data_IF_036429540594
#
_entry.id   IF_036429540594
#
_cell.length_a   1.000
_cell.length_b   1.000
_cell.length_c   1.000
_cell.angle_alpha   90.00
_cell.angle_beta   90.00
_cell.angle_gamma   90.00
#
_symmetry.space_group_name_H-M   'P 1'
#
loop_
_entity.id
_entity.type
_entity.pdbx_description
1 polymer ?
#
# COMPACT_ATOMS: atom_id res chain seq x y z
N UNK A 1 23.53 -17.81 -6.22
CA UNK A 1 22.94 -16.61 -5.51
C UNK A 1 22.58 -17.25 -4.64
N UNK A 2 22.68 -17.02 -3.02
CA UNK A 2 22.33 -17.07 -2.05
C UNK A 2 21.39 -15.89 -1.52
N UNK A 3 20.12 -16.81 -1.38
CA UNK A 3 19.16 -15.52 -0.70
C UNK A 3 19.05 -15.89 0.64
N UNK A 4 19.97 -16.65 1.39
CA UNK A 4 19.57 -16.80 2.93
C UNK A 4 19.89 -15.65 3.65
N UNK A 5 19.45 -15.15 4.58
CA UNK A 5 19.56 -14.09 5.60
C UNK A 5 20.45 -14.41 6.60
N UNK A 6 21.87 -13.94 6.53
CA UNK A 6 22.43 -14.37 7.93
C UNK A 6 22.06 -13.15 9.23
N UNK A 7 21.51 -13.44 10.41
CA UNK A 7 21.43 -12.12 11.29
C UNK A 7 22.54 -12.18 11.88
N UNK A 8 22.91 -10.67 11.71
CA UNK A 8 24.21 -10.11 12.72
C UNK A 8 23.79 -10.26 13.76
N UNK A 9 24.82 -10.05 14.82
CA UNK A 9 23.89 -9.99 16.44
C UNK A 9 23.69 -8.76 16.74
N UNK A 10 24.23 -7.43 15.72
CA UNK A 10 23.23 -6.16 15.69
C UNK A 10 21.92 -6.37 15.61
N UNK A 11 21.62 -7.05 14.38
CA UNK A 11 19.92 -7.25 14.20
C UNK A 11 19.34 -8.02 14.80
N UNK A 12 19.99 -8.89 15.69
CA UNK A 12 19.70 -9.77 16.48
C UNK A 12 19.26 -9.02 18.20
N UNK A 13 20.16 -7.62 18.56
CA UNK A 13 20.25 -7.01 19.73
C UNK A 13 19.29 -6.03 19.28
N UNK A 14 18.94 -5.62 18.15
CA UNK A 14 17.62 -4.90 17.62
C UNK A 14 16.76 -5.33 17.60
N UNK A 15 16.33 -6.56 17.14
CA UNK A 15 15.10 -7.37 17.44
C UNK A 15 14.51 -7.61 18.74
N UNK A 16 15.45 -7.91 19.87
CA UNK A 16 15.14 -7.90 21.17
C UNK A 16 14.22 -6.22 21.54
N UNK A 17 15.17 -4.90 20.88
CA UNK A 17 14.46 -4.11 21.37
C UNK A 17 13.46 -3.35 20.55
N UNK A 18 13.43 -3.92 19.56
CA UNK A 18 11.78 -3.76 18.48
C UNK A 18 11.00 -4.85 19.36
N UNK A 19 11.28 -6.32 19.72
CA UNK A 19 10.19 -6.53 20.44
C UNK A 19 9.90 -6.64 21.77
N UNK A 20 10.72 -5.76 22.73
CA UNK A 20 10.41 -5.26 24.00
C UNK A 20 9.71 -3.96 24.16
N UNK A 21 9.40 -3.57 22.83
CA UNK A 21 9.19 -1.53 22.65
C UNK A 21 7.64 -2.17 22.10
N UNK A 22 7.61 -3.31 20.91
CA UNK A 22 5.74 -3.84 20.99
C UNK A 22 5.27 -4.39 22.02
N UNK A 23 5.84 -4.95 23.16
CA UNK A 23 4.85 -5.74 23.95
C UNK A 23 4.54 -4.43 25.09
N UNK A 24 5.27 -3.53 24.86
CA UNK A 24 4.56 -2.72 25.82
C UNK A 24 3.66 -1.35 25.20
N UNK A 25 3.60 -1.37 23.93
CA UNK A 25 3.31 -0.24 23.30
C UNK A 25 2.01 -0.67 22.39
N UNK A 26 1.64 -1.81 22.11
CA UNK A 26 0.57 -2.76 21.30
C UNK A 26 0.16 -2.81 22.57
N UNK A 27 -1.02 -1.71 22.59
CA UNK A 27 -2.43 -1.95 23.47
C UNK A 27 -3.57 -2.60 22.60
N UNK A 28 -4.40 -3.59 23.47
CA UNK A 28 -5.70 -3.82 23.01
C UNK A 28 -6.14 -3.08 21.96
N UNK A 29 -6.58 -1.59 22.11
CA UNK A 29 -7.59 -0.39 21.41
C UNK A 29 -6.41 -0.20 20.14
N UNK A 30 -5.63 -0.76 19.98
CA UNK A 30 -4.60 -0.80 18.92
C UNK A 30 -4.84 -1.46 18.08
N UNK A 31 -5.20 -1.70 16.76
CA UNK A 31 -5.62 -2.92 15.69
C UNK A 31 -6.56 -2.37 14.67
N UNK A 32 -7.13 -3.44 13.64
CA UNK A 32 -8.27 -3.01 12.68
C UNK A 32 -9.31 -4.42 12.88
N UNK A 33 -10.39 -4.02 12.77
CA UNK A 33 -11.01 -4.92 12.15
C UNK A 33 -11.07 -6.35 11.37
N UNK A 34 -11.54 -7.35 11.07
CA UNK A 34 -12.08 -8.33 9.43
C UNK A 34 -12.32 -7.27 8.78
N UNK A 35 -13.16 -6.39 8.77
CA UNK A 35 -13.50 -5.93 7.62
C UNK A 35 -13.40 -4.50 8.02
N UNK A 36 -12.37 -3.53 7.00
CA UNK A 36 -11.64 -2.03 7.12
C UNK A 36 -12.81 -1.32 7.45
N UNK A 37 -14.14 -1.43 6.90
CA UNK A 37 -15.42 -0.40 7.07
C UNK A 37 -15.95 -0.23 8.44
N UNK A 38 -15.65 -1.31 9.32
CA UNK A 38 -15.79 -1.35 10.85
C UNK A 38 -14.94 -1.00 11.73
N UNK A 39 -14.24 -0.47 11.74
CA UNK A 39 -12.98 0.71 12.52
C UNK A 39 -14.34 1.85 12.70
N UNK A 40 -13.99 1.48 14.25
CA UNK A 40 -14.73 2.97 14.70
C UNK A 40 -13.35 4.05 14.91
N UNK A 41 -14.35 5.88 15.24
CA UNK A 41 -13.13 6.51 14.91
C UNK A 41 -12.55 6.32 16.54
N UNK A 42 -12.70 5.66 17.54
CA UNK A 42 -12.17 5.47 18.48
C UNK A 42 -10.76 4.90 18.03
N UNK A 43 -11.02 3.69 17.60
CA UNK A 43 -10.23 2.77 17.36
C UNK A 43 -8.94 3.62 16.32
N UNK A 44 -9.91 4.20 15.03
CA UNK A 44 -8.76 4.61 13.99
C UNK A 44 -8.09 5.87 15.19
N UNK A 45 -8.05 6.76 16.25
CA UNK A 45 -7.37 7.56 17.10
C UNK A 45 -6.39 6.69 17.79
N UNK A 46 -6.92 5.59 17.99
CA UNK A 46 -5.90 4.56 18.75
C UNK A 46 -4.59 4.20 17.54
N UNK A 47 -5.01 3.71 16.70
CA UNK A 47 -4.35 3.52 15.28
C UNK A 47 -2.93 5.06 14.95
N UNK A 48 -3.71 5.85 15.58
CA UNK A 48 -2.82 7.41 14.70
C UNK A 48 -1.97 7.47 15.99
N UNK A 49 -2.46 7.35 16.84
CA UNK A 49 -1.33 7.68 17.85
C UNK A 49 -0.25 6.42 18.47
N UNK A 50 -0.67 5.37 17.88
CA UNK A 50 0.23 3.85 17.80
C UNK A 50 1.13 4.72 17.05
N UNK A 51 0.94 4.91 15.53
CA UNK A 51 1.61 4.79 14.08
C UNK A 51 2.84 6.33 14.88
N UNK A 52 1.80 6.84 15.34
CA UNK A 52 3.25 8.41 15.78
C UNK A 52 4.03 7.83 16.71
N UNK A 53 3.75 6.76 18.10
CA UNK A 53 4.97 6.55 18.84
C UNK A 53 5.85 5.70 18.19
N UNK A 54 5.72 4.90 16.84
CA UNK A 54 6.95 4.37 15.92
C UNK A 54 7.27 5.49 15.26
N UNK A 55 6.71 7.17 14.83
CA UNK A 55 7.08 7.48 14.31
C UNK A 55 8.55 8.07 15.02
N UNK A 56 7.66 8.26 16.38
CA UNK A 56 8.91 9.25 17.64
C UNK A 56 10.05 8.48 17.43
N UNK A 57 9.75 6.85 17.26
CA UNK A 57 11.29 5.75 16.95
C UNK A 57 11.73 5.86 15.90
N UNK A 58 11.11 6.24 14.58
CA UNK A 58 11.97 6.59 13.47
C UNK A 58 11.26 5.05 12.86
N UNK A 59 10.44 4.27 13.44
CA UNK A 59 10.12 3.19 13.00
C UNK A 59 8.62 2.97 12.04
N UNK A 60 7.68 4.08 12.02
CA UNK A 60 7.23 3.90 11.16
C UNK A 60 7.32 4.58 9.59
N UNK A 61 8.42 4.90 9.59
CA UNK A 61 9.67 5.28 7.73
C UNK A 61 10.75 5.42 8.25
N UNK A 62 11.21 3.87 8.41
CA UNK A 62 12.29 3.27 8.78
C UNK A 62 13.45 3.96 8.02
N UNK A 63 13.76 4.16 6.83
CA UNK A 63 14.64 4.04 6.00
C UNK A 63 14.63 5.38 5.35
N UNK A 64 13.92 6.12 5.61
CA UNK A 64 13.93 7.36 5.10
C UNK A 64 14.48 8.72 6.17
N UNK A 65 15.16 9.49 5.60
CA UNK A 65 16.56 10.21 6.43
C UNK A 65 15.76 10.75 7.75
N UNK A 66 16.44 11.32 8.81
CA UNK A 66 16.25 11.40 9.85
C UNK A 66 16.49 12.90 9.50
N UNK A 67 16.34 13.90 8.82
CA UNK A 67 16.43 15.11 8.73
C UNK A 67 14.91 15.31 8.16
N UNK A 68 14.15 14.43 8.02
CA UNK A 68 12.61 14.82 7.90
C UNK A 68 11.61 13.92 8.60
N UNK A 69 12.54 13.06 9.55
CA UNK A 69 11.51 12.45 10.93
C UNK A 69 11.63 11.11 10.51
N UNK A 70 12.34 10.37 9.76
CA UNK A 70 12.33 9.22 9.11
C UNK A 70 13.40 8.52 10.04
N UNK A 71 13.62 7.07 10.37
CA UNK A 71 14.38 6.63 10.91
C UNK A 71 16.03 6.43 10.40
N UNK A 72 16.31 6.59 9.02
CA UNK A 72 17.51 6.63 8.63
C UNK A 72 18.12 4.68 9.05
N UNK A 73 17.51 4.08 9.12
CA UNK A 73 17.81 2.84 9.16
C UNK A 73 18.06 1.90 7.96
N UNK A 74 19.60 1.20 8.41
CA UNK A 74 19.63 0.68 7.03
C UNK A 74 18.78 -0.57 6.47
N UNK A 75 18.42 -0.93 5.42
CA UNK A 75 17.87 -2.06 4.90
C UNK A 75 18.00 -3.45 5.89
N UNK A 76 19.05 -3.74 6.39
CA UNK A 76 19.05 -4.38 7.15
C UNK A 76 18.33 -5.06 8.39
N UNK A 77 18.03 -3.82 9.15
CA UNK A 77 17.75 -3.46 10.45
C UNK A 77 16.01 -3.37 10.56
N UNK A 78 15.97 -2.04 8.90
CA UNK A 78 14.34 -2.27 8.34
C UNK A 78 13.87 -3.93 8.02
N UNK A 79 14.23 -4.51 7.66
CA UNK A 79 13.82 -6.14 7.52
C UNK A 79 13.31 -6.85 8.72
N UNK A 80 14.42 -6.69 9.79
CA UNK A 80 14.03 -7.04 11.33
C UNK A 80 12.69 -6.33 11.63
N UNK A 81 12.50 -4.98 11.84
CA UNK A 81 11.70 -4.42 12.27
C UNK A 81 10.75 -4.50 11.64
N UNK A 82 10.46 -4.70 10.29
CA UNK A 82 9.14 -5.33 9.17
C UNK A 82 8.55 -6.98 9.96
N UNK A 83 9.78 -7.75 10.26
CA UNK A 83 9.74 -9.25 10.63
C UNK A 83 8.90 -9.56 12.20
N UNK A 84 9.34 -8.08 13.03
CA UNK A 84 8.67 -7.91 14.37
C UNK A 84 6.96 -7.36 14.24
N UNK A 85 6.92 -6.67 13.39
CA UNK A 85 5.39 -5.68 13.08
C UNK A 85 4.42 -7.16 12.26
N UNK A 86 5.43 -7.70 11.82
CA UNK A 86 5.02 -8.94 10.98
C UNK A 86 4.20 -10.28 11.73
N UNK A 87 5.21 -10.43 12.81
CA UNK A 87 4.77 -11.78 14.04
C UNK A 87 3.51 -10.51 14.98
N UNK A 88 3.51 -9.75 14.50
CA UNK A 88 2.14 -9.11 15.05
C UNK A 88 0.67 -9.03 14.57
N UNK A 89 0.97 -9.33 13.68
CA UNK A 89 -0.40 -9.18 12.33
C UNK A 89 -1.62 -9.56 12.57
N UNK A 90 -1.69 -10.45 13.49
CA UNK A 90 -2.90 -10.72 14.03
C UNK A 90 -3.51 -9.82 15.22
N UNK A 91 -2.98 -9.00 15.35
CA UNK A 91 -3.24 -7.88 16.78
C UNK A 91 -3.28 -6.42 15.67
N UNK A 92 -2.31 -5.87 14.79
CA UNK A 92 -1.86 -4.91 13.83
C UNK A 92 -3.14 -4.83 12.79
N UNK A 93 -3.39 -6.09 12.48
CA UNK A 93 -4.18 -6.47 10.95
C UNK A 93 -3.64 -5.19 10.21
N UNK A 94 -4.60 -4.28 9.60
CA UNK A 94 -3.81 -3.48 8.24
C UNK A 94 -3.99 -2.22 9.00
N UNK A 95 -3.42 -1.61 10.15
CA UNK A 95 -2.97 -0.36 10.94
C UNK A 95 -1.79 0.29 10.61
N UNK A 96 -1.15 -0.59 9.47
CA UNK A 96 0.36 -0.45 8.81
C UNK A 96 0.49 -0.39 7.47
N UNK A 97 -0.53 -0.79 6.97
CA UNK A 97 -0.39 -1.19 5.50
C UNK A 97 -1.81 -0.46 4.93
N UNK A 98 -2.51 0.39 5.50
CA UNK A 98 -3.36 1.66 4.91
C UNK A 98 -2.76 1.86 3.84
N UNK A 99 -2.86 2.30 2.54
CA UNK A 99 -2.67 3.23 1.29
C UNK A 99 -2.57 4.72 1.43
N UNK A 100 -3.05 4.63 2.79
CA UNK A 100 -3.07 6.96 3.52
C UNK A 100 -2.12 6.77 4.14
N UNK A 101 -0.99 6.32 3.95
CA UNK A 101 0.67 6.84 4.72
C UNK A 101 1.29 8.10 3.65
N UNK A 102 0.59 8.36 2.73
CA UNK A 102 1.33 9.76 2.04
C UNK A 102 2.91 9.19 1.27
N UNK A 103 3.18 7.95 1.63
CA UNK A 103 4.61 8.13 0.97
C UNK A 103 4.79 8.55 -0.46
N UNK A 104 3.83 7.74 -0.84
CA UNK A 104 3.55 8.76 -2.41
C UNK A 104 4.33 9.97 -2.88
N UNK A 105 3.14 11.13 -2.03
CA UNK A 105 3.49 12.41 -1.69
C UNK A 105 4.93 12.73 -1.18
N UNK A 106 5.10 11.95 0.05
CA UNK A 106 6.66 12.51 0.84
C UNK A 106 7.66 11.83 -0.43
N UNK A 107 7.80 10.74 -1.28
CA UNK A 107 8.34 10.91 -2.42
C UNK A 107 8.80 11.68 -2.75
N UNK A 108 7.43 12.41 -3.65
CA UNK A 108 7.53 13.56 -4.39
C UNK A 108 8.26 15.12 -4.27
N UNK A 109 7.17 15.03 -2.93
CA UNK A 109 7.90 16.03 -1.98
C UNK A 109 9.33 16.12 -1.60
N UNK A 110 10.40 14.72 -1.33
CA UNK A 110 11.91 14.87 -1.33
C UNK A 110 12.38 15.13 -2.50
N UNK A 111 11.75 14.52 -3.64
CA UNK A 111 12.97 14.60 -5.02
C UNK A 111 12.61 15.92 -5.40
N UNK A 112 11.26 16.84 -5.56
CA UNK A 112 11.18 17.91 -6.30
C UNK A 112 10.68 19.05 -5.70
N UNK A 113 10.50 19.05 -4.23
CA UNK A 113 9.82 19.68 -3.07
C UNK A 113 10.67 20.42 -3.05
N UNK A 114 10.86 22.11 -2.90
CA UNK A 114 11.74 23.29 -2.36
C UNK A 114 11.39 22.80 -0.80
N UNK A 115 13.08 23.23 0.07
CA UNK A 115 12.93 23.53 1.11
C UNK A 115 11.85 23.91 2.17
N UNK A 116 10.80 24.42 2.37
CA UNK A 116 9.91 24.75 2.77
C UNK A 116 8.60 23.92 2.78
N UNK A 117 8.71 23.37 1.37
CA UNK A 117 7.55 22.23 1.63
C UNK A 117 8.27 21.09 2.03
N UNK A 118 9.06 20.85 2.53
CA UNK A 118 10.27 19.54 2.92
C UNK A 118 9.56 19.63 4.27
N UNK A 119 9.59 20.90 4.44
CA UNK A 119 10.18 21.25 6.18
C UNK A 119 8.78 21.47 6.56
N UNK A 120 7.55 21.62 5.74
CA UNK A 120 6.57 21.49 6.15
C UNK A 120 6.06 20.16 6.35
N UNK A 121 5.58 19.57 5.49
CA UNK A 121 5.14 18.26 4.66
C UNK A 121 5.41 16.86 5.52
N UNK A 122 7.21 16.52 4.91
CA UNK A 122 7.88 15.53 5.38
C UNK A 122 7.82 14.87 7.36
N UNK A 123 8.14 16.04 7.72
CA UNK A 123 8.01 15.33 9.29
C UNK A 123 6.65 15.00 9.56
N UNK A 124 5.57 15.61 9.38
CA UNK A 124 4.21 14.76 9.87
C UNK A 124 3.81 13.87 9.20
N UNK A 125 4.44 13.77 7.92
CA UNK A 125 3.63 12.22 7.08
C UNK A 125 4.59 11.23 7.44
N UNK A 126 6.26 11.43 7.46
CA UNK A 126 7.00 10.60 8.22
C UNK A 126 7.01 9.92 9.47
N UNK A 127 6.37 10.82 10.50
CA UNK A 127 6.67 10.46 11.84
C UNK A 127 5.01 9.61 12.29
N UNK A 128 4.14 9.70 11.22
CA UNK A 128 2.45 9.19 11.23
C UNK A 128 1.62 9.81 11.65
N UNK A 129 1.70 11.05 11.85
CA UNK A 129 0.78 11.95 12.36
C UNK A 129 0.22 12.22 11.15
N UNK A 130 0.27 12.57 10.16
CA UNK A 130 -0.95 12.79 8.91
C UNK A 130 -1.22 11.43 7.84
N UNK A 131 -2.61 12.10 7.97
CA UNK A 131 -3.54 10.97 7.01
C UNK A 131 -3.00 11.59 5.20
N UNK A 132 -2.51 11.02 3.97
CA UNK A 132 -2.91 12.10 3.03
C UNK A 132 -3.62 10.83 1.96
N UNK A 133 -4.57 11.44 1.31
CA UNK A 133 -5.36 11.01 0.22
C UNK A 133 -4.67 10.77 -1.06
N UNK A 134 -4.04 10.04 -2.12
CA UNK A 134 -3.72 10.39 -3.50
C UNK A 134 -5.32 10.47 -4.25
N UNK A 135 -5.05 11.61 -4.81
CA UNK A 135 -6.26 11.82 -5.54
C UNK A 135 -5.51 11.79 -6.65
N UNK A 136 -5.36 10.75 -7.58
CA UNK A 136 -4.99 10.46 -8.87
C UNK A 136 -5.63 9.64 -10.05
N UNK A 137 -6.86 8.78 -10.03
CA UNK A 137 -7.74 7.83 -10.59
C UNK A 137 -9.14 8.98 -10.77
N UNK A 138 -9.12 8.68 -12.28
CA UNK A 138 -10.67 9.74 -12.35
C UNK A 138 -11.56 8.27 -13.19
N UNK A 139 -13.07 8.47 -13.32
CA UNK A 139 -13.99 7.81 -14.24
C UNK A 139 -13.51 6.99 -15.31
N UNK A 140 -12.64 7.64 -16.30
CA UNK A 140 -12.32 7.56 -17.38
C UNK A 140 -10.87 7.34 -17.74
N UNK A 141 -10.21 7.20 -16.42
CA UNK A 141 -8.62 7.31 -16.34
C UNK A 141 -7.94 6.67 -15.23
N UNK A 142 -7.72 5.53 -15.63
CA UNK A 142 -7.20 4.23 -14.74
C UNK A 142 -5.74 4.08 -15.28
N UNK A 143 -5.94 2.62 -16.03
CA UNK A 143 -4.61 2.23 -16.48
C UNK A 143 -3.73 3.40 -16.78
N UNK A 144 -4.80 3.78 -18.22
CA UNK A 144 -4.78 5.23 -18.92
C UNK A 144 -4.45 6.09 -18.08
N UNK A 145 -3.91 6.45 -17.34
CA UNK A 145 -3.79 7.64 -16.09
C UNK A 145 -3.24 9.11 -16.69
N UNK A 146 -2.85 9.51 -17.26
CA UNK A 146 -2.66 10.59 -18.39
C UNK A 146 -3.24 10.83 -19.37
N UNK A 147 -4.35 9.97 -19.45
CA UNK A 147 -5.85 10.58 -20.06
C UNK A 147 -6.58 11.61 -19.29
N UNK A 148 -6.62 11.80 -17.76
CA UNK A 148 -7.24 12.88 -16.53
C UNK A 148 -7.59 13.66 -17.82
N UNK A 149 -8.69 13.85 -17.08
CA UNK A 149 -9.30 15.76 -17.51
C UNK A 149 -9.77 16.54 -16.34
N UNK A 150 -9.22 16.12 -15.10
CA UNK A 150 -9.01 17.14 -13.77
C UNK A 150 -8.12 18.52 -13.94
N UNK A 151 -8.39 19.27 -14.28
CA UNK A 151 -7.89 20.59 -13.96
C UNK A 151 -7.10 21.15 -13.28
N UNK A 152 -6.16 21.69 -12.92
CA UNK A 152 -5.44 22.79 -12.25
C UNK A 152 -4.73 24.47 -13.00
N UNK A 153 -5.88 25.21 -13.31
CA UNK A 153 -5.22 25.94 -14.00
C UNK A 153 -5.06 27.48 -13.00
N UNK A 154 -3.80 28.03 -13.42
CA UNK A 154 -3.22 29.40 -12.61
C UNK A 154 -4.43 30.12 -12.82
N UNK A 155 -4.75 31.51 -11.69
CA UNK A 155 -5.46 32.00 -11.95
C UNK A 155 -4.34 33.02 -10.49
N UNK A 156 -3.82 34.09 -11.39
CA UNK A 156 -2.91 34.85 -10.46
C UNK A 156 -2.33 34.24 -9.25
N UNK A 157 -2.14 34.17 -8.17
CA UNK A 157 -1.29 33.05 -7.13
C UNK A 157 -2.16 32.63 -6.78
N UNK A 158 -2.87 31.60 -7.29
CA UNK A 158 -3.48 30.42 -6.97
C UNK A 158 -3.93 29.82 -8.08
N UNK A 159 -3.97 28.28 -8.09
CA UNK A 159 -4.37 27.32 -8.91
C UNK A 159 -6.02 26.81 -8.78
N UNK A 160 -7.00 27.13 -10.27
CA UNK A 160 -7.99 26.29 -9.60
C UNK A 160 -8.37 25.29 -10.39
N UNK A 161 -9.09 24.04 -9.14
CA UNK A 161 -9.25 22.49 -9.37
C UNK A 161 -10.53 22.91 -10.43
N UNK A 162 -11.06 22.17 -11.13
CA UNK A 162 -12.05 20.99 -11.72
C UNK A 162 -11.83 19.92 -12.32
N UNK A 163 -12.55 19.20 -11.68
CA UNK A 163 -13.15 17.51 -11.96
C UNK A 163 -13.61 16.78 -11.01
N UNK A 164 -12.93 15.43 -11.35
CA UNK A 164 -13.46 14.41 -10.12
C UNK A 164 -12.54 13.05 -10.36
N UNK A 165 -11.81 12.67 -8.92
CA UNK A 165 -11.63 11.93 -8.81
C UNK A 165 -12.16 10.39 -7.88
N UNK A 166 -11.40 9.37 -8.20
CA UNK A 166 -12.33 8.02 -7.81
C UNK A 166 -11.41 7.23 -7.25
N UNK A 167 -11.80 6.23 -6.87
CA UNK A 167 -11.20 4.88 -5.82
C UNK A 167 -10.42 6.01 -4.61
N UNK A 168 -10.59 7.00 -4.21
CA UNK A 168 -9.40 7.58 -2.92
C UNK A 168 -9.79 7.16 -1.82
N UNK A 169 -8.66 6.98 -1.24
CA UNK A 169 -8.83 7.14 0.19
C UNK A 169 -9.04 5.29 1.04
N UNK A 170 -8.92 5.53 2.14
CA UNK A 170 -9.65 4.79 3.29
C UNK A 170 -10.46 5.06 3.89
N UNK A 171 -10.15 5.12 5.07
CA UNK A 171 -10.91 4.80 6.74
C UNK A 171 -11.89 5.94 6.98
N UNK A 172 -10.48 6.82 6.86
CA UNK A 172 -11.18 8.41 7.64
C UNK A 172 -10.79 9.65 7.35
N UNK A 173 -10.87 10.86 7.53
CA UNK A 173 -10.91 12.28 6.87
C UNK A 173 -9.26 12.44 6.69
N UNK A 174 -8.52 12.71 5.54
CA UNK A 174 -6.86 13.06 5.30
C UNK A 174 -7.34 14.71 5.86
N UNK A 175 -5.70 14.69 6.18
CA UNK A 175 -5.06 16.06 6.46
C UNK A 175 -5.06 16.68 5.60
N UNK A 176 -3.68 16.16 4.08
CA UNK A 176 -3.81 16.72 3.27
C UNK A 176 -4.31 15.60 1.98
N UNK A 177 -4.37 15.68 0.47
CA UNK A 177 -5.16 15.70 -0.53
C UNK A 177 -3.82 15.49 -1.74
N UNK A 178 -3.07 14.32 -1.83
CA UNK A 178 -1.91 14.77 -2.89
C UNK A 178 -2.70 14.42 -4.28
N UNK A 179 -3.07 15.52 -5.31
CA UNK A 179 -3.40 15.28 -6.22
C UNK A 179 -2.73 15.61 -7.48
N UNK A 180 -3.08 14.30 -8.73
CA UNK A 180 -2.32 15.71 -9.95
C UNK A 180 -3.63 15.78 -10.92
N UNK A 181 -3.23 16.61 -11.44
CA UNK A 181 -3.96 17.46 -12.41
C UNK A 181 -3.20 18.25 -13.73
N UNK A 182 -4.01 18.15 -14.68
CA UNK A 182 -3.90 19.36 -15.69
C UNK A 182 -3.75 20.87 -15.51
N UNK A 183 -2.31 20.93 -15.51
CA UNK A 183 -1.75 22.47 -15.57
C UNK A 183 -1.83 23.63 -16.54
N UNK A 184 -1.50 22.78 -17.70
CA UNK A 184 -1.33 23.31 -19.13
C UNK A 184 -1.96 22.11 -20.29
N UNK A 185 -3.07 22.56 -20.51
CA UNK A 185 -3.96 21.79 -21.71
C UNK A 185 -3.44 21.49 -23.22
N UNK A 186 -2.72 22.66 -23.16
CA UNK A 186 -1.61 22.93 -24.56
C UNK A 186 -0.28 22.25 -24.92
N UNK A 187 0.03 21.53 -23.18
CA UNK A 187 1.36 20.85 -23.45
C UNK A 187 1.04 19.51 -23.84
N UNK A 188 2.19 18.36 -24.35
CA UNK A 188 2.03 17.19 -24.35
C UNK A 188 1.47 16.45 -23.16
N UNK A 189 0.74 15.13 -23.73
CA UNK A 189 0.25 14.39 -22.83
C UNK A 189 1.82 13.96 -21.78
N UNK A 190 1.66 14.08 -20.65
CA UNK A 190 2.49 13.76 -19.60
C UNK A 190 3.52 14.98 -18.96
N UNK A 191 3.90 16.10 -20.56
CA UNK A 191 4.33 17.07 -19.62
C UNK A 191 3.05 18.55 -19.50
N UNK A 192 2.17 18.11 -19.07
CA UNK A 192 1.05 18.90 -18.93
C UNK A 192 0.34 18.59 -17.74
N UNK A 193 0.97 18.10 -16.61
CA UNK A 193 0.52 17.82 -14.88
C UNK A 193 0.87 18.22 -14.43
N UNK A 194 0.61 19.12 -13.46
CA UNK A 194 0.84 19.15 -12.09
C UNK A 194 0.73 18.41 -10.79
N UNK A 195 1.57 18.50 -9.87
CA UNK A 195 1.32 17.28 -8.64
C UNK A 195 1.32 18.26 -7.39
N UNK A 196 0.32 18.32 -6.39
CA UNK A 196 -0.02 19.47 -5.54
C UNK A 196 -0.64 18.56 -3.83
N UNK A 197 -0.33 19.36 -3.08
CA UNK A 197 -0.44 18.98 -1.93
C UNK A 197 -2.00 20.08 -1.27
N UNK A 198 -2.91 19.42 -1.47
CA UNK A 198 -4.38 20.10 -1.35
C UNK A 198 -4.68 20.03 0.62
N UNK A 199 -4.92 21.30 1.70
CA UNK A 199 -5.64 20.88 2.68
C UNK A 199 -7.05 20.22 2.63
N UNK A 200 -7.00 19.06 3.11
CA UNK A 200 -8.54 18.51 3.27
C UNK A 200 -9.69 19.18 3.35
N UNK A 201 -9.34 20.27 3.84
CA UNK A 201 -10.81 21.39 4.32
C UNK A 201 -10.99 22.81 3.44
N UNK A 202 -10.15 22.42 2.07
CA UNK A 202 -10.25 23.57 1.42
C UNK A 202 -12.37 23.24 0.53
N UNK A 203 -12.48 24.42 0.59
CA UNK A 203 -13.50 24.71 0.02
C UNK A 203 -13.60 24.63 -1.67
N UNK A 204 -14.82 24.01 -1.56
CA UNK A 204 -14.95 23.64 -2.99
C UNK A 204 -15.33 21.81 -3.13
N UNK A 205 -14.55 21.13 -1.94
CA UNK A 205 -14.55 19.52 -2.17
C UNK A 205 -15.80 19.27 -1.78
N UNK A 206 -15.92 18.08 -2.41
CA UNK A 206 -16.97 17.41 -2.22
C UNK A 206 -16.37 15.80 -1.80
N UNK A 207 -16.98 14.86 -0.91
CA UNK A 207 -16.47 13.73 -0.64
C UNK A 207 -17.44 12.69 -0.42
N UNK A 208 -17.50 11.30 -1.72
CA UNK A 208 -18.50 10.83 -1.41
C UNK A 208 -18.14 9.41 -1.81
N UNK A 209 -18.68 8.70 -0.42
CA UNK A 209 -18.58 6.88 0.19
C UNK A 209 -18.77 6.09 -1.49
N UNK A 210 -17.90 5.40 -2.03
CA UNK A 210 -18.12 4.16 -2.18
C UNK A 210 -18.42 3.23 -1.60
N UNK A 211 -19.19 2.52 -2.04
CA UNK A 211 -19.95 1.11 -2.01
C UNK A 211 -19.32 -0.04 -3.08
N UNK A 212 -18.30 -0.65 -2.62
CA UNK A 212 -17.29 -1.61 -3.01
C UNK A 212 -17.17 -3.13 -3.18
N UNK A 213 -17.55 -3.93 -3.55
CA UNK A 213 -17.80 -5.51 -3.06
C UNK A 213 -16.47 -5.92 -1.86
N UNK A 214 -14.92 -5.09 -2.12
CA UNK A 214 -14.02 -5.36 -1.62
C UNK A 214 -14.13 -4.84 -0.19
N UNK A 215 -14.96 -3.62 -0.03
CA UNK A 215 -15.12 -3.18 0.96
C UNK A 215 -13.97 -1.62 1.57
N UNK A 216 -13.27 -1.96 1.88
CA UNK A 216 -12.27 -0.69 1.70
C UNK A 216 -12.33 0.82 2.04
N UNK A 217 -13.74 1.25 2.42
CA UNK A 217 -14.26 3.00 2.13
C UNK A 217 -13.20 3.80 1.28
N UNK A 218 -13.68 3.46 0.16
CA UNK A 218 -13.04 4.26 -0.98
C UNK A 218 -14.34 5.64 -1.39
N UNK A 219 -13.84 6.41 -1.95
CA UNK A 219 -14.61 7.77 -1.79
C UNK A 219 -14.09 8.24 -3.71
N UNK A 220 -15.33 8.87 -3.98
CA UNK A 220 -15.30 10.00 -5.30
C UNK A 220 -15.21 11.62 -4.16
N UNK A 221 -14.48 11.87 -4.94
CA UNK A 221 -14.20 13.17 -5.32
C UNK A 221 -14.24 14.22 -5.88
N UNK A 222 -15.17 15.29 -5.78
CA UNK A 222 -15.79 16.33 -6.56
C UNK A 222 -14.68 17.51 -6.49
N UNK A 223 -14.30 18.23 -7.32
CA UNK A 223 -13.86 19.37 -7.21
C UNK A 223 -14.25 20.63 -7.96
N UNK A 224 -14.79 21.26 -7.23
CA UNK A 224 -15.59 22.61 -7.99
C UNK A 224 -14.98 24.05 -7.59
N UNK A 225 -14.19 24.85 -8.46
CA UNK A 225 -13.84 25.95 -8.02
C UNK A 225 -12.98 25.93 -7.09
N UNK A 226 -12.10 24.69 -6.45
CA UNK A 226 -11.25 24.61 -5.30
C UNK A 226 -9.77 25.43 -6.08
N UNK A 227 -9.72 26.30 -5.17
CA UNK A 227 -8.53 27.32 -4.96
C UNK A 227 -7.45 26.97 -3.95
N UNK A 228 -6.11 27.02 -4.41
CA UNK A 228 -5.10 26.77 -4.07
C UNK A 228 -4.10 27.26 -3.95
N UNK A 229 -3.12 27.90 -3.24
CA UNK A 229 -2.10 28.85 -3.59
C UNK A 229 -0.83 28.06 -3.83
N UNK A 230 -0.46 28.84 -5.11
CA UNK A 230 0.88 28.63 -5.82
C UNK A 230 1.85 27.67 -5.17
N UNK A 231 2.04 27.90 -4.11
CA UNK A 231 3.02 27.07 -3.10
C UNK A 231 2.47 25.98 -2.99
N UNK A 232 1.49 25.03 -2.96
CA UNK A 232 0.94 23.64 -2.81
C UNK A 232 1.22 23.01 -4.17
N UNK A 233 1.57 23.62 -5.22
CA UNK A 233 2.37 22.81 -6.50
C UNK A 233 4.19 22.29 -6.09
N UNK A 234 4.05 20.87 -6.01
CA UNK A 234 4.96 20.15 -5.93
C UNK A 234 6.28 20.25 -7.01
N UNK A 235 7.41 20.32 -6.88
CA UNK A 235 8.10 20.63 -8.02
C UNK A 235 7.81 21.96 -8.86
N UNK A 236 7.19 21.46 -10.39
CA UNK A 236 7.18 22.72 -11.44
C UNK A 236 6.29 21.97 -12.54
N UNK A 237 5.25 23.02 -12.66
CA UNK A 237 4.15 22.29 -14.41
C UNK A 237 5.14 21.79 -14.97
N UNK A 238 4.33 20.72 -15.36
CA UNK A 238 4.53 19.85 -16.23
C UNK A 238 5.56 18.39 -15.65
N UNK A 239 5.79 18.24 -14.21
CA UNK A 239 6.76 17.61 -13.48
C UNK A 239 5.58 16.13 -13.03
N UNK A 240 4.25 16.70 -12.89
CA UNK A 240 3.72 15.80 -12.25
C UNK A 240 3.46 14.17 -12.94
N UNK A 241 3.46 14.01 -13.64
CA UNK A 241 3.71 12.76 -14.29
C UNK A 241 4.74 11.80 -13.62
N UNK A 242 6.38 12.77 -13.26
CA UNK A 242 7.34 12.09 -11.94
C UNK A 242 7.28 12.09 -10.95
N UNK A 243 6.32 13.14 -10.26
CA UNK A 243 5.52 12.63 -9.38
C UNK A 243 5.26 11.32 -9.01
N UNK A 244 4.92 10.87 -9.84
CA UNK A 244 3.50 9.85 -9.95
C UNK A 244 4.66 8.51 -9.70
N UNK A 245 5.59 8.79 -10.67
CA UNK A 245 6.43 7.79 -10.94
C UNK A 245 7.91 7.80 -10.24
N UNK A 246 8.86 8.52 -9.57
CA UNK A 246 9.23 8.66 -8.97
C UNK A 246 9.43 8.27 -8.01
N UNK A 247 8.48 7.37 -7.35
CA UNK A 247 8.30 6.37 -5.96
C UNK A 247 9.67 5.10 -6.24
N UNK A 248 9.82 4.67 -6.88
CA UNK A 248 10.62 3.70 -7.41
C UNK A 248 11.95 3.56 -6.67
N UNK A 249 12.81 5.00 -6.35
CA UNK A 249 13.80 5.40 -5.79
C UNK A 249 14.04 5.63 -4.55
N UNK A 250 12.93 5.73 -4.04
CA UNK A 250 12.75 6.02 -2.05
C UNK A 250 12.93 5.07 -1.50
N UNK A 251 11.83 3.33 -2.46
CA UNK A 251 11.05 2.37 -1.38
C UNK A 251 11.92 1.20 -1.95
N UNK A 252 12.98 0.81 -1.32
CA UNK A 252 13.50 -0.40 -1.57
C UNK A 252 13.55 -1.24 -0.74
N UNK A 253 12.03 -1.52 0.08
CA UNK A 253 11.73 -2.42 0.77
C UNK A 253 11.10 -3.40 0.38
N UNK A 254 11.95 -4.42 0.42
CA UNK A 254 12.25 -5.87 0.34
C UNK A 254 11.45 -6.53 1.54
N UNK A 255 10.26 -6.92 2.02
CA UNK A 255 9.90 -7.63 2.77
C UNK A 255 10.08 -9.25 2.29
N UNK A 256 10.60 -10.12 4.11
CA UNK A 256 10.27 -11.13 4.01
C UNK A 256 9.13 -11.23 4.54
N UNK A 257 7.89 -11.56 3.34
CA UNK A 257 6.74 -11.67 4.56
C UNK A 257 5.98 -13.21 4.68
N UNK A 258 5.39 -13.12 6.04
CA UNK A 258 4.84 -14.56 6.18
C UNK A 258 3.35 -14.23 5.16
N UNK A 259 2.47 -15.62 5.39
CA UNK A 259 1.54 -15.14 4.49
C UNK A 259 0.39 -15.97 5.68
N UNK A 260 0.21 -14.77 6.10
CA UNK A 260 -1.10 -15.09 7.20
C UNK A 260 -2.38 -16.18 7.01
N UNK A 261 -2.71 -15.58 6.24
CA UNK A 261 -4.12 -16.09 5.16
C UNK A 261 -3.59 -17.70 5.07
N UNK A 262 -2.11 -18.06 4.60
CA UNK A 262 -2.11 -19.40 3.92
C UNK A 262 -2.13 -20.04 5.28
N UNK A 263 -0.99 -19.73 5.96
CA UNK A 263 -0.41 -19.99 7.44
C UNK A 263 -2.07 -20.42 8.37
N UNK A 264 -3.01 -20.05 8.20
CA UNK A 264 -4.44 -20.33 9.03
C UNK A 264 -4.87 -21.22 8.29
N UNK A 265 -4.84 -21.21 6.67
CA UNK A 265 -5.59 -21.67 5.91
C UNK A 265 -5.03 -23.58 5.97
N UNK A 266 -3.99 -23.48 5.99
CA UNK A 266 -2.76 -24.99 6.51
C UNK A 266 -3.36 -25.13 7.87
N UNK A 267 -3.64 -24.46 8.89
CA UNK A 267 -3.59 -25.04 10.15
C UNK A 267 -5.67 -25.36 10.12
N UNK A 268 -6.45 -24.34 9.90
CA UNK A 268 -7.68 -25.11 9.56
C UNK A 268 -7.79 -26.44 8.98
N UNK A 269 -7.12 -26.38 7.97
CA UNK A 269 -7.01 -27.64 6.74
C UNK A 269 -6.75 -29.08 7.68
N UNK A 270 -5.60 -28.72 8.35
CA UNK A 270 -5.03 -29.76 9.62
C UNK A 270 -6.00 -30.08 10.44
N UNK A 271 -6.52 -29.12 11.23
CA UNK A 271 -7.39 -29.40 12.64
C UNK A 271 -8.87 -29.28 12.38
N UNK A 272 -9.66 -29.33 11.33
CA UNK A 272 -10.83 -29.74 11.08
C UNK A 272 -11.41 -31.00 10.10
N UNK A 273 -12.23 -31.55 10.37
CA UNK A 273 -12.60 -32.61 9.84
C UNK A 273 -13.66 -32.52 8.51
N UNK A 274 -13.66 -33.31 7.31
CA UNK A 274 -14.33 -33.53 6.75
C UNK A 274 -14.65 -34.91 6.20
N UNK A 275 -16.04 -35.76 6.62
CA UNK A 275 -16.26 -37.40 6.23
C UNK A 275 -15.62 -37.96 7.20
N UNK A 276 -15.06 -37.58 8.14
CA UNK A 276 -14.33 -38.21 9.54
C UNK A 276 -12.60 -38.51 9.18
N UNK A 277 -12.19 -37.27 7.68
CA UNK A 277 -10.57 -37.33 8.09
C UNK A 277 -10.23 -35.82 8.03
N UNK A 278 -8.73 -36.01 8.25
CA UNK A 278 -8.67 -34.10 8.23
C UNK A 278 -8.95 -33.49 6.98
N UNK A 279 -9.02 -32.15 6.82
CA UNK A 279 -9.52 -31.93 5.40
C UNK A 279 -8.49 -31.44 4.12
N UNK A 280 -7.25 -31.67 4.98
CA UNK A 280 -5.58 -31.68 4.24
C UNK A 280 -5.36 -33.29 4.08
N UNK A 281 -6.43 -34.04 4.02
CA UNK A 281 -5.90 -35.61 3.39
C UNK A 281 -7.00 -35.44 2.67
N UNK A 282 -8.26 -34.74 1.71
CA UNK A 282 -8.74 -34.83 0.87
C UNK A 282 -7.88 -34.49 -0.25
N UNK A 283 -7.79 -35.66 -1.45
CA UNK A 283 -6.89 -34.81 -2.69
C UNK A 283 -6.86 -33.84 -3.15
N UNK A 284 -8.38 -33.51 -3.47
CA UNK A 284 -8.48 -32.51 -4.59
C UNK A 284 -8.19 -30.93 -3.28
N UNK A 285 -8.36 -30.86 -2.18
CA UNK A 285 -8.17 -29.69 -1.51
C UNK A 285 -6.74 -29.80 -1.21
N UNK A 286 -6.11 -31.06 -1.12
CA UNK A 286 -4.27 -31.24 -0.62
C UNK A 286 -3.84 -30.29 -2.13
N UNK A 287 -4.51 -30.53 -3.16
CA UNK A 287 -3.83 -30.32 -4.59
C UNK A 287 -3.66 -28.87 -4.47
N UNK A 288 -5.12 -28.14 -3.74
CA UNK A 288 -5.57 -26.64 -4.23
C UNK A 288 -4.16 -26.28 -2.53
N UNK A 289 -3.93 -26.60 -1.46
CA UNK A 289 -3.45 -26.31 -0.99
C UNK A 289 -1.40 -26.00 -0.92
N UNK A 290 -1.17 -27.36 -1.91
CA UNK A 290 -0.17 -27.81 -2.49
C UNK A 290 0.16 -26.13 -3.37
N UNK A 291 -0.89 -26.28 -4.35
CA UNK A 291 -0.73 -24.79 -5.02
C UNK A 291 -0.40 -23.64 -4.73
N UNK A 292 -0.82 -23.52 -3.40
CA UNK A 292 -1.50 -22.27 -2.62
C UNK A 292 -0.29 -21.80 -2.00
N UNK A 293 0.38 -22.96 -1.93
CA UNK A 293 2.03 -23.12 -0.85
C UNK A 293 2.95 -22.73 -1.61
N UNK A 294 3.28 -23.56 -2.34
CA UNK A 294 4.63 -22.98 -3.34
C UNK A 294 3.86 -21.97 -4.72
N UNK A 295 3.09 -21.03 -4.59
CA UNK A 295 2.91 -19.47 -5.17
C UNK A 295 3.74 -19.02 -3.85
N UNK A 296 2.82 -19.03 -2.70
CA UNK A 296 3.62 -18.01 -1.89
C UNK A 296 5.17 -18.12 -1.77
N UNK A 297 5.24 -19.59 -1.36
CA UNK A 297 6.82 -19.79 -0.90
C UNK A 297 7.75 -18.85 -3.02
N UNK A 298 6.95 -19.30 -3.82
CA UNK A 298 7.93 -18.44 -4.84
C UNK A 298 7.95 -16.81 -4.85
N UNK A 299 6.34 -16.25 -4.32
CA UNK A 299 6.51 -14.98 -3.73
C UNK A 299 7.55 -14.28 -3.39
N UNK A 300 8.07 -15.04 -1.93
CA UNK A 300 8.93 -14.93 -1.03
C UNK A 300 10.39 -14.94 -1.43
N UNK A 301 10.42 -16.09 -2.22
CA UNK A 301 11.95 -16.46 -2.92
C UNK A 301 12.14 -14.78 -3.68
N UNK A 302 11.33 -14.22 -4.61
CA UNK A 302 11.28 -12.99 -5.49
C UNK A 302 11.34 -11.62 -4.94
N UNK A 303 11.00 -12.03 -3.46
CA UNK A 303 10.72 -10.49 -2.59
C UNK A 303 12.57 -10.49 -1.79
N UNK A 304 12.70 -11.39 -1.43
CA UNK A 304 14.28 -11.45 -1.32
C UNK A 304 15.31 -11.57 -2.21
N UNK A 305 15.13 -11.55 -3.54
CA UNK A 305 15.84 -11.44 -4.63
C UNK A 305 15.89 -9.83 -4.86
N UNK A 306 14.73 -9.53 -4.57
CA UNK A 306 14.10 -7.81 -4.98
C UNK A 306 15.02 -6.86 -4.06
N UNK A 307 14.87 -7.64 -2.06
CA UNK A 307 15.33 -6.84 -1.65
C UNK A 307 17.10 -6.77 -2.02
N UNK A 308 17.73 -8.01 -2.62
CA UNK A 308 19.21 -8.05 -2.74
C UNK A 308 19.41 -7.22 -4.05
N UNK A 309 19.05 -7.36 -5.12
CA UNK A 309 19.02 -6.37 -5.88
C UNK A 309 19.10 -4.69 -5.58
N UNK A 310 17.99 -4.54 -4.08
CA UNK A 310 18.27 -3.06 -3.75
C UNK A 310 19.49 -3.07 -3.28
N UNK A 311 19.92 -3.57 -2.05
CA UNK A 311 20.96 -3.83 -1.26
C UNK A 311 22.17 -3.77 -2.11
N UNK A 312 22.77 -4.43 -3.09
CA UNK A 312 23.75 -4.47 -3.89
C UNK A 312 23.83 -3.29 -4.73
N UNK A 313 23.36 -2.23 -5.06
CA UNK A 313 22.84 -1.31 -6.14
C UNK A 313 22.78 -1.32 -7.26
N UNK A 314 22.17 -2.80 -7.67
CA UNK A 314 21.72 -2.67 -9.11
C UNK A 314 20.54 -2.59 -9.36
N UNK A 315 20.16 -2.24 -10.43
CA UNK A 315 19.03 -1.65 -11.43
C UNK A 315 18.29 -2.67 -11.53
N UNK A 316 16.90 -2.23 -11.33
CA UNK A 316 15.86 -3.07 -11.29
C UNK A 316 15.50 -3.20 -13.13
N UNK A 317 15.20 -4.23 -13.63
CA UNK A 317 14.72 -4.26 -14.54
C UNK A 317 13.28 -4.58 -14.45
N UNK A 318 12.89 -5.99 -14.79
CA UNK A 318 11.68 -6.56 -14.78
C UNK A 318 11.20 -7.08 -13.59
N UNK A 319 12.04 -7.24 -12.49
CA UNK A 319 12.11 -8.00 -11.28
C UNK A 319 10.80 -7.67 -10.34
N UNK A 320 10.90 -6.33 -10.34
CA UNK A 320 9.53 -5.75 -9.20
C UNK A 320 8.45 -5.69 -9.57
N UNK A 321 8.29 -5.79 -11.30
CA UNK A 321 6.91 -5.90 -12.12
C UNK A 321 6.47 -7.44 -11.72
N UNK A 322 7.47 -8.57 -11.85
CA UNK A 322 7.26 -9.71 -11.63
C UNK A 322 6.78 -9.89 -10.24
N UNK A 323 7.39 -9.47 -9.20
CA UNK A 323 7.05 -9.98 -8.08
C UNK A 323 5.38 -9.26 -7.81
N UNK A 324 5.19 -8.05 -7.99
CA UNK A 324 3.80 -7.14 -8.12
C UNK A 324 2.51 -8.25 -9.43
N UNK A 325 3.01 -8.48 -10.28
CA UNK A 325 1.87 -9.74 -11.18
C UNK A 325 1.51 -10.66 -10.73
N UNK A 326 2.96 -11.23 -9.70
CA UNK A 326 2.68 -12.90 -8.98
C UNK A 326 1.66 -12.23 -7.88
N UNK A 327 2.07 -11.44 -7.11
CA UNK A 327 1.27 -10.87 -5.99
C UNK A 327 -0.28 -11.16 -6.18
N UNK A 328 -0.91 -10.11 -6.96
CA UNK A 328 -2.15 -9.61 -7.27
C UNK A 328 -2.74 -11.04 -8.28
N UNK A 329 -2.32 -12.02 -8.89
CA UNK A 329 -2.28 -13.48 -9.25
C UNK A 329 -2.88 -14.37 -8.33
N UNK A 330 -1.70 -14.41 -6.76
CA UNK A 330 -1.77 -15.06 -5.69
C UNK A 330 -3.55 -15.05 -5.20
N UNK A 331 -3.38 -13.74 -4.88
CA UNK A 331 -4.90 -13.40 -4.80
C UNK A 331 -5.89 -14.25 -4.50
N UNK A 332 -6.24 -14.70 -5.72
CA UNK A 332 -7.83 -15.08 -5.81
C UNK A 332 -7.33 -16.77 -5.89
N UNK A 333 -6.17 -17.16 -5.86
CA UNK A 333 -5.41 -18.33 -5.85
C UNK A 333 -6.13 -18.82 -4.68
N UNK A 334 -5.64 -18.14 -3.90
CA UNK A 334 -5.40 -18.43 -2.44
C UNK A 334 -6.95 -18.22 -1.94
N UNK A 335 -7.60 -17.04 -2.52
CA UNK A 335 -9.22 -17.58 -2.11
C UNK A 335 -9.80 -18.64 -2.43
N UNK A 336 -9.74 -19.04 -3.19
CA UNK A 336 -10.86 -20.43 -3.97
C UNK A 336 -10.01 -21.41 -3.27
N UNK A 337 -8.23 -21.47 -2.73
CA UNK A 337 -8.29 -22.69 -1.39
C UNK A 337 -8.99 -23.04 -0.34
N UNK A 338 -9.16 -21.06 0.26
CA UNK A 338 -9.66 -21.25 1.40
C UNK A 338 -11.18 -21.47 1.38
N UNK A 339 -11.82 -21.29 0.24
CA UNK A 339 -13.51 -21.56 -0.12
C UNK A 339 -13.19 -22.94 -0.12
N UNK A 340 -12.76 -23.86 -1.19
CA UNK A 340 -12.47 -25.29 -0.85
C UNK A 340 -12.47 -25.85 0.02
N UNK A 341 -11.51 -25.38 1.26
CA UNK A 341 -11.04 -26.38 2.28
C UNK A 341 -12.18 -25.71 3.14
N UNK A 342 -12.48 -24.41 3.70
CA UNK A 342 -13.42 -24.38 4.62
C UNK A 342 -14.91 -24.07 4.37
N UNK A 343 -15.30 -24.24 3.36
CA UNK A 343 -16.36 -24.61 2.37
C UNK A 343 -17.57 -23.52 2.72
N UNK A 344 -18.46 -23.24 3.23
CA UNK A 344 -19.71 -22.34 3.75
C UNK A 344 -19.39 -21.45 4.53
N UNK A 345 -18.44 -21.58 5.67
CA UNK A 345 -18.09 -21.01 6.52
C UNK A 345 -17.13 -20.02 5.99
N UNK A 346 -16.52 -20.18 4.88
CA UNK A 346 -15.89 -19.01 4.27
C UNK A 346 -16.29 -17.88 3.57
N UNK A 347 -17.82 -18.10 3.67
CA UNK A 347 -18.72 -17.13 2.74
C UNK A 347 -19.41 -16.10 4.05
N UNK A 348 -19.40 -16.48 5.38
CA UNK A 348 -20.07 -15.85 6.23
C UNK A 348 -18.84 -15.12 6.81
N UNK A 349 -19.71 -13.44 6.87
CA UNK A 349 -19.14 -12.51 7.45
C UNK A 349 -18.93 -12.50 9.33
N UNK A 350 -20.38 -13.11 9.75
CA UNK A 350 -20.35 -13.11 11.15
C UNK A 350 -19.33 -13.76 11.83
N UNK A 351 -18.60 -13.03 12.88
CA UNK A 351 -17.22 -13.81 13.32
C UNK A 351 -17.71 -15.14 14.42
N UNK A 352 -18.77 -15.29 14.53
CA UNK A 352 -19.45 -16.68 15.65
C UNK A 352 -19.24 -17.95 14.43
N UNK A 353 -19.80 -17.49 13.00
CA UNK A 353 -20.04 -18.63 12.14
C UNK A 353 -18.85 -18.40 11.12
N UNK A 354 -18.40 -17.08 10.48
CA UNK A 354 -17.10 -17.46 9.68
C UNK A 354 -16.00 -18.39 9.55
N UNK A 355 -15.36 -18.30 9.32
CA UNK A 355 -13.68 -19.10 9.25
C UNK A 355 -13.27 -18.06 9.56
N UNK A 356 -12.59 -18.20 10.52
CA UNK A 356 -11.50 -17.17 10.72
C UNK A 356 -11.99 -15.78 11.41
N UNK A 357 -13.21 -15.95 12.38
CA UNK A 357 -14.14 -14.49 12.68
C UNK A 357 -14.41 -13.99 11.77
N UNK A 358 -14.38 -14.43 10.38
CA UNK A 358 -15.36 -13.96 8.74
C UNK A 358 -14.27 -13.31 7.88
N UNK A 359 -12.76 -13.74 8.26
CA UNK A 359 -11.83 -13.09 7.85
C UNK A 359 -11.30 -13.62 6.22
N UNK A 360 -11.98 -15.23 6.09
CA UNK A 360 -11.69 -15.92 5.24
C UNK A 360 -12.81 -15.31 4.00
N UNK A 361 -13.96 -14.75 4.21
CA UNK A 361 -14.75 -14.12 3.57
C UNK A 361 -14.66 -12.82 3.48
N UNK A 362 -13.44 -11.43 4.17
CA UNK A 362 -13.22 -10.55 3.76
C UNK A 362 -12.56 -10.68 2.89
N UNK A 363 -11.35 -11.97 3.31
CA UNK A 363 -10.10 -11.58 2.03
C UNK A 363 -10.83 -12.79 0.78
N UNK A 364 -11.68 -13.07 0.95
CA UNK A 364 -12.07 -14.06 -0.61
C UNK A 364 -12.94 -12.98 -1.29
N UNK A 365 -13.77 -11.42 -0.82
CA UNK A 365 -14.08 -10.71 -1.51
C UNK A 365 -12.85 -9.37 -2.03
N UNK A 366 -12.36 -9.13 -1.43
CA UNK A 366 -10.76 -8.36 -1.56
C UNK A 366 -9.78 -9.06 -2.31
N UNK A 367 -9.91 -10.31 -2.51
CA UNK A 367 -8.46 -10.93 -3.55
C UNK A 367 -8.97 -10.64 -4.61
N UNK A 368 -10.56 -10.29 -5.15
CA UNK A 368 -11.09 -9.99 -6.47
C UNK A 368 -10.54 -8.61 -6.96
N UNK A 369 -10.18 -7.34 -5.67
CA UNK A 369 -10.25 -6.15 -6.07
C UNK A 369 -8.62 -6.04 -6.06
N UNK A 370 -8.22 -6.31 -5.89
CA UNK A 370 -6.52 -6.23 -5.32
C UNK A 370 -5.68 -6.83 -7.33
N UNK A 371 -6.52 -7.37 -8.12
CA UNK A 371 -5.83 -7.33 -9.19
C UNK A 371 -5.70 -5.93 -10.14
N UNK A 372 -6.29 -4.60 -9.09
CA UNK A 372 -6.46 -3.22 -10.02
C UNK A 372 -5.42 -2.14 -9.44
N UNK A 373 -5.71 -1.97 -7.45
CA UNK A 373 -5.17 -0.87 -7.67
C UNK A 373 -3.22 -1.13 -7.66
N UNK A 374 -2.75 0.00 -8.19
CA UNK A 374 -1.31 0.13 -8.40
C UNK A 374 -0.81 -0.41 -9.60
N UNK A 375 -1.59 0.08 -10.29
CA UNK A 375 -1.52 -0.93 -11.79
C UNK A 375 -2.33 -2.55 -11.94
N UNK A 376 -2.72 -2.61 -13.17
CA UNK A 376 -4.08 -3.80 -13.10
C UNK A 376 -2.75 -5.01 -13.58
N UNK A 377 -3.16 -6.42 -13.55
CA UNK A 377 -2.23 -7.26 -14.25
C UNK A 377 -1.83 -7.28 -15.73
N UNK A 378 -2.53 -6.43 -16.46
CA UNK A 378 -2.21 -5.97 -17.48
C UNK A 378 -0.81 -5.05 -17.57
N UNK A 379 -0.98 -4.36 -17.10
CA UNK A 379 0.04 -2.86 -16.34
C UNK A 379 1.39 -3.76 -15.88
N UNK A 380 1.21 -4.30 -15.38
CA UNK A 380 2.21 -5.40 -14.67
C UNK A 380 2.94 -6.48 -15.72
N UNK A 381 2.42 -6.81 -16.68
CA UNK A 381 2.79 -7.85 -17.54
C UNK A 381 3.49 -6.81 -18.88
N UNK A 382 2.75 -5.55 -19.37
CA UNK A 382 3.53 -4.98 -20.28
C UNK A 382 4.65 -4.03 -19.32
N UNK A 383 5.26 -3.91 -18.48
CA UNK A 383 6.11 -3.28 -18.08
C UNK A 383 7.06 -4.68 -17.39
N UNK A 384 6.71 -5.47 -16.99
CA UNK A 384 7.62 -6.79 -17.36
C UNK A 384 8.07 -7.09 -18.47
N UNK A 385 7.74 -7.25 -19.89
CA UNK A 385 7.52 -7.05 -20.68
C UNK A 385 8.73 -6.31 -21.20
N UNK A 386 9.07 -4.81 -21.37
CA UNK A 386 9.19 -3.74 -21.79
C UNK A 386 10.77 -3.93 -20.66
N UNK A 387 10.88 -3.93 -19.36
CA UNK A 387 12.18 -4.59 -18.71
C UNK A 387 12.49 -5.85 -18.89
N UNK A 388 11.99 -6.48 -19.45
CA UNK A 388 13.08 -7.74 -19.84
C UNK A 388 13.64 -7.45 -21.24
N UNK A 389 13.01 -6.97 -22.60
CA UNK A 389 13.09 -6.33 -23.68
C UNK A 389 14.20 -5.26 -24.06
N UNK A 390 13.89 -4.50 -23.16
CA UNK A 390 14.66 -3.18 -22.87
C UNK A 390 13.77 -2.63 -24.30
N UNK A 391 12.48 -3.01 -24.84
CA UNK A 391 11.94 -2.13 -25.76
C UNK A 391 10.76 -0.95 -25.46
N UNK A 392 10.94 0.35 -25.76
CA UNK A 392 10.56 1.61 -25.20
C UNK A 392 9.38 1.48 -26.69
N UNK A 393 8.94 0.31 -27.16
CA UNK A 393 7.45 1.04 -28.61
C UNK A 393 6.92 1.48 -28.05
N UNK A 394 6.14 1.73 -27.15
CA UNK A 394 5.05 2.91 -26.95
C UNK A 394 5.57 4.23 -25.89
N UNK A 395 6.62 4.89 -25.91
CA UNK A 395 7.46 6.05 -25.50
C UNK A 395 7.10 7.08 -26.69
N UNK A 396 6.58 6.84 -27.84
CA UNK A 396 5.72 7.71 -28.71
C UNK A 396 4.79 8.86 -28.82
#
# INVERSE_FOLDING_TARGET
>A
MDFEFEYTPEMEEFRKEVRGWLDKNLTPDVGAPVHALDVTYDQFKSNMAFRGRLGEKGWYAPQWPKEYGGGGLTPELAVVLEEELESRIDHLGNVMVNGDIGFTAAAAITYMGNDEQKRRYLPEILNGKNVVWELFTEPNAGSDLPSMTTTAIRDGDDYVFNGQKIFVGALHDPHYMFAIAITNPDRPRHANLGAFMIPADTPGITVHSLDLIGGGGKRSIFLENVRVPADALIGKEGEGWRAFTGRREVSASAVVSRNHNLEQLLEYSKANKRNGAPISEDPNIRDTLVEAYMRAHTLKLWSKRNYWIGITGRKFGYEGQQAGLNRKLFGPVLAEAMLSAMGPAALIKDPEWGAYNGEAEAYARESIVMGHPGGTVEIHKMRMWRGFTGNTMFER
#
